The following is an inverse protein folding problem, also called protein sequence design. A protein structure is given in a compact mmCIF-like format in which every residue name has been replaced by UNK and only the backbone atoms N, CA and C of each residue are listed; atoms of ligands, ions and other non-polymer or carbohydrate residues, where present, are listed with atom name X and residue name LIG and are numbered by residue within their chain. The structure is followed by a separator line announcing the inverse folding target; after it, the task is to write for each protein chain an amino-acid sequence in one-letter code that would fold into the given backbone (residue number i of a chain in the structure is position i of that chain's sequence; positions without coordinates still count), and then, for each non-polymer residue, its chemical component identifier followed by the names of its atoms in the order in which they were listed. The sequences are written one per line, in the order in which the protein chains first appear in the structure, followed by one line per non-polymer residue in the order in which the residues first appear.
data_IF_717975722446
#
_entry.id   IF_717975722446
#
_cell.length_a   1.000
_cell.length_b   1.000
_cell.length_c   1.000
_cell.angle_alpha   90.00
_cell.angle_beta   90.00
_cell.angle_gamma   90.00
#
_symmetry.space_group_name_H-M   'P 1'
#
loop_
_entity.id
_entity.type
_entity.pdbx_description
1 polymer ?
#
# COMPACT_ATOMS: atom_id res chain seq x y z
N UNK A 1 -19.83 -17.61 -21.18
CA UNK A 1 -18.80 -16.97 -22.79
C UNK A 1 -18.74 -15.44 -22.14
N UNK A 2 -18.04 -15.18 -21.19
CA UNK A 2 -17.50 -13.85 -20.83
C UNK A 2 -17.21 -12.95 -21.79
N UNK A 3 -18.15 -11.94 -22.32
CA UNK A 3 -17.87 -10.92 -22.80
C UNK A 3 -16.34 -10.08 -22.56
N UNK A 4 -15.69 -10.23 -23.14
CA UNK A 4 -14.47 -9.54 -23.54
C UNK A 4 -14.76 -8.45 -23.69
N UNK A 5 -15.46 -7.47 -22.69
CA UNK A 5 -16.22 -5.81 -23.17
C UNK A 5 -14.65 -4.90 -22.76
N UNK A 6 -14.37 -4.06 -23.95
CA UNK A 6 -13.35 -3.48 -24.43
C UNK A 6 -13.21 -2.28 -23.18
N UNK A 7 -12.61 -1.75 -22.45
CA UNK A 7 -12.25 -1.31 -21.34
C UNK A 7 -12.40 0.33 -21.72
N UNK A 8 -13.19 0.89 -21.04
CA UNK A 8 -13.73 2.25 -21.55
C UNK A 8 -12.65 2.91 -21.72
N UNK A 9 -12.12 4.46 -22.57
CA UNK A 9 -11.30 4.92 -22.49
C UNK A 9 -10.67 4.93 -21.56
N UNK A 10 -11.04 5.69 -20.89
CA UNK A 10 -10.54 6.50 -19.29
C UNK A 10 -9.48 5.63 -18.68
N UNK A 11 -10.53 4.16 -18.26
CA UNK A 11 -9.90 3.15 -17.50
C UNK A 11 -8.69 2.69 -18.27
N UNK A 12 -9.00 2.44 -19.47
CA UNK A 12 -7.85 1.68 -20.75
C UNK A 12 -6.71 2.96 -20.54
N UNK A 13 -6.72 4.57 -20.71
CA UNK A 13 -5.68 5.57 -20.09
C UNK A 13 -5.27 5.15 -18.62
N UNK A 14 -5.81 5.12 -17.84
CA UNK A 14 -5.28 4.80 -16.20
C UNK A 14 -4.68 3.38 -15.81
N UNK A 15 -5.27 2.12 -16.74
CA UNK A 15 -4.25 1.03 -16.75
C UNK A 15 -3.05 1.51 -17.91
N UNK A 16 -2.98 1.95 -18.48
CA UNK A 16 -1.37 2.53 -19.50
C UNK A 16 -0.94 3.15 -18.02
N UNK A 17 -1.09 4.11 -17.74
CA UNK A 17 -0.47 4.85 -16.36
C UNK A 17 -0.54 4.05 -15.32
N UNK A 18 -0.89 3.23 -15.14
CA UNK A 18 -0.15 2.37 -13.37
C UNK A 18 0.72 1.55 -13.86
N UNK A 19 0.87 0.59 -15.39
CA UNK A 19 1.68 0.24 -15.91
C UNK A 19 2.62 0.40 -16.14
N UNK A 20 2.89 2.52 -16.46
CA UNK A 20 4.13 2.54 -16.49
C UNK A 20 4.45 3.64 -15.24
N UNK A 21 3.78 3.04 -14.19
CA UNK A 21 4.24 3.61 -13.02
C UNK A 21 5.91 3.05 -12.69
N UNK A 22 6.62 3.96 -12.00
CA UNK A 22 7.74 3.08 -11.13
C UNK A 22 7.82 3.22 -9.65
N UNK A 23 7.67 1.82 -8.98
CA UNK A 23 7.31 1.63 -7.62
C UNK A 23 9.00 1.52 -7.23
N UNK A 24 8.94 1.57 -6.09
CA UNK A 24 10.43 1.56 -4.88
C UNK A 24 10.96 0.10 -5.50
N UNK A 25 12.25 0.55 -5.50
CA UNK A 25 13.42 -1.30 -6.21
C UNK A 25 13.16 -2.26 -4.57
N UNK A 26 12.98 -1.87 -4.10
CA UNK A 26 12.59 -3.00 -2.38
C UNK A 26 11.32 -3.23 -2.81
N UNK A 27 10.13 -2.73 -3.44
CA UNK A 27 9.01 -3.75 -3.77
C UNK A 27 8.77 -4.35 -4.66
N UNK A 28 8.47 -5.83 -4.75
CA UNK A 28 8.13 -6.68 -5.95
C UNK A 28 6.78 -6.51 -6.02
N UNK A 29 6.28 -5.67 -7.16
CA UNK A 29 5.03 -5.21 -7.37
C UNK A 29 4.30 -6.65 -8.44
N UNK A 30 2.81 -7.23 -8.46
CA UNK A 30 2.17 -7.83 -9.17
C UNK A 30 1.14 -7.57 -9.33
N UNK A 31 0.42 -7.59 -10.54
CA UNK A 31 -0.97 -7.61 -11.14
C UNK A 31 -1.47 -8.67 -10.45
N UNK A 32 -2.52 -8.42 -9.82
CA UNK A 32 -3.59 -9.92 -9.23
C UNK A 32 -5.15 -9.64 -9.61
N UNK A 33 -5.37 -10.90 -9.43
CA UNK A 33 -7.22 -10.81 -9.80
C UNK A 33 -7.72 -9.64 -9.26
N UNK A 34 -8.23 -8.83 -9.79
CA UNK A 34 -8.90 -7.94 -8.95
C UNK A 34 -10.71 -8.52 -7.86
N UNK A 35 -11.39 -7.54 -7.17
CA UNK A 35 -12.49 -8.10 -6.52
C UNK A 35 -13.39 -7.92 -7.97
N UNK A 36 -13.88 -8.92 -8.11
CA UNK A 36 -15.16 -9.21 -9.19
C UNK A 36 -16.65 -8.06 -8.92
N UNK A 37 -16.94 -7.69 -7.41
CA UNK A 37 -18.07 -7.29 -7.37
C UNK A 37 -18.25 -6.06 -7.27
N UNK A 38 -17.04 -5.15 -6.83
CA UNK A 38 -17.04 -3.84 -6.20
C UNK A 38 -17.32 -2.64 -7.58
N UNK A 39 -16.89 -3.28 -8.86
CA UNK A 39 -16.87 -2.19 -10.05
C UNK A 39 -17.19 -3.29 -11.80
N UNK A 40 -17.67 -2.51 -12.69
CA UNK A 40 -17.75 -3.45 -14.11
C UNK A 40 -16.11 -3.36 -14.03
N UNK A 41 -15.39 -2.42 -13.92
CA UNK A 41 -14.21 -3.01 -14.47
C UNK A 41 -12.83 -2.46 -13.11
N UNK A 42 -11.77 -2.90 -12.61
CA UNK A 42 -11.38 -2.72 -11.52
C UNK A 42 -9.88 -3.98 -12.11
N UNK A 43 -8.76 -2.85 -11.85
CA UNK A 43 -7.40 -3.99 -11.79
C UNK A 43 -6.89 -3.55 -9.95
N UNK A 44 -5.93 -4.89 -9.79
CA UNK A 44 -5.65 -5.18 -8.32
C UNK A 44 -3.86 -5.14 -8.75
N UNK A 45 -3.11 -4.61 -7.68
CA UNK A 45 -1.91 -4.72 -7.92
C UNK A 45 -1.37 -5.89 -6.10
N UNK A 46 -0.52 -6.91 -5.87
CA UNK A 46 -0.12 -6.73 -4.67
C UNK A 46 1.35 -6.63 -4.58
N UNK A 47 2.04 -5.69 -3.79
CA UNK A 47 3.55 -5.42 -3.45
C UNK A 47 3.69 -6.20 -2.37
N UNK A 48 5.12 -6.82 -2.15
CA UNK A 48 6.06 -7.24 -1.30
C UNK A 48 7.27 -6.67 -1.29
N UNK A 49 7.64 -6.29 0.51
CA UNK A 49 8.85 -5.55 0.56
C UNK A 49 9.87 -6.30 0.70
N UNK A 50 10.82 -6.54 0.00
CA UNK A 50 11.84 -7.46 -0.22
C UNK A 50 13.23 -6.68 0.28
N UNK A 51 14.17 -7.00 0.74
CA UNK A 51 15.52 -6.64 0.98
C UNK A 51 16.30 -6.64 -0.37
N UNK A 52 16.03 -7.10 -1.19
CA UNK A 52 16.64 -7.67 -2.44
C UNK A 52 17.72 -8.79 -2.63
N UNK A 53 17.66 -9.58 -1.26
CA UNK A 53 18.03 -11.14 -1.14
C UNK A 53 17.00 -12.01 -1.48
N UNK A 54 17.64 -12.90 -2.40
CA UNK A 54 16.39 -14.17 -3.47
C UNK A 54 16.34 -14.98 -2.09
N UNK A 55 14.71 -15.34 -2.02
CA UNK A 55 14.70 -16.25 -1.27
C UNK A 55 13.82 -16.29 0.26
N UNK A 56 13.85 -14.98 0.74
CA UNK A 56 12.94 -14.66 2.00
C UNK A 56 11.72 -14.15 1.40
N UNK A 57 10.13 -14.77 1.99
CA UNK A 57 9.16 -14.33 2.17
C UNK A 57 9.12 -12.66 2.19
N UNK A 58 8.31 -12.02 2.20
CA UNK A 58 7.81 -10.66 2.78
C UNK A 58 8.03 -10.70 3.98
N UNK A 59 8.67 -10.50 4.67
CA UNK A 59 8.65 -10.73 6.30
C UNK A 59 9.07 -8.95 6.84
N UNK A 60 8.73 -8.03 5.63
CA UNK A 60 9.02 -6.90 6.23
C UNK A 60 7.90 -5.39 6.24
N UNK A 61 6.62 -6.28 5.01
CA UNK A 61 5.62 -6.11 4.63
C UNK A 61 4.59 -5.86 3.78
N UNK A 62 3.40 -5.84 3.42
CA UNK A 62 2.44 -6.30 2.57
C UNK A 62 1.45 -5.05 2.23
N UNK A 63 1.09 -5.43 0.50
CA UNK A 63 0.32 -4.17 0.32
C UNK A 63 -0.78 -4.86 -1.07
N UNK A 64 -2.02 -4.40 -0.72
CA UNK A 64 -3.13 -4.28 -1.97
C UNK A 64 -3.47 -2.97 -2.31
N UNK A 65 -2.97 -2.92 -3.42
CA UNK A 65 -3.35 -1.75 -3.62
C UNK A 65 -4.96 -2.17 -5.21
N UNK A 66 -6.24 -1.38 -5.34
CA UNK A 66 -7.67 -1.70 -5.93
C UNK A 66 -7.60 -0.73 -6.25
N UNK A 67 -7.57 -0.14 -7.91
CA UNK A 67 -8.23 0.73 -8.52
C UNK A 67 -9.57 -0.09 -9.50
N UNK A 68 -10.56 0.95 -8.88
CA UNK A 68 -11.80 0.65 -9.92
C UNK A 68 -12.57 2.03 -10.09
N UNK A 69 -13.49 1.08 -11.74
CA UNK A 69 -13.64 2.17 -12.68
C UNK A 69 -15.15 1.70 -12.36
N UNK A 70 -16.20 2.70 -12.47
CA UNK A 70 -17.75 3.06 -12.87
C UNK A 70 -18.04 3.84 -13.79
N UNK A 71 -18.50 4.15 -14.65
CA UNK A 71 -18.72 5.50 -15.54
C UNK A 71 -20.08 5.74 -14.96
N UNK A 72 -20.84 5.04 -14.15
CA UNK A 72 -22.34 5.46 -13.54
C UNK A 72 -21.76 6.38 -11.71
N UNK A 73 -20.64 6.35 -11.77
CA UNK A 73 -19.97 7.76 -10.83
C UNK A 73 -21.15 7.30 -9.61
N UNK A 74 -20.36 6.19 -8.91
CA UNK A 74 -21.66 5.77 -6.86
C UNK A 74 -21.11 6.84 -6.59
N UNK A 75 -22.21 7.78 -5.82
CA UNK A 75 -22.10 8.75 -4.98
C UNK A 75 -21.12 8.91 -3.98
N UNK A 76 -20.52 7.48 -3.64
CA UNK A 76 -19.84 7.22 -2.05
C UNK A 76 -18.41 7.55 -2.64
N UNK A 77 -18.48 7.59 -3.88
CA UNK A 77 -16.77 7.68 -4.70
C UNK A 77 -16.65 8.90 -4.99
N UNK A 78 -17.78 10.04 -5.25
CA UNK A 78 -17.65 11.34 -5.52
C UNK A 78 -16.94 11.20 -6.65
N UNK A 79 -16.83 10.38 -7.11
CA UNK A 79 -15.76 10.29 -9.20
C UNK A 79 -16.21 8.66 -9.65
N UNK A 80 -15.80 8.59 -10.91
CA UNK A 80 -15.57 7.49 -11.48
C UNK A 80 -14.68 6.57 -10.86
N UNK A 81 -13.60 7.24 -10.52
CA UNK A 81 -12.23 6.17 -10.12
C UNK A 81 -12.43 6.22 -8.48
N UNK A 82 -11.83 5.09 -7.84
CA UNK A 82 -11.93 4.70 -6.69
C UNK A 82 -10.58 3.69 -6.21
N UNK A 83 -9.45 4.39 -5.64
CA UNK A 83 -8.95 3.44 -5.35
C UNK A 83 -9.10 3.04 -3.76
N UNK A 84 -9.11 1.58 -3.61
CA UNK A 84 -8.79 1.06 -2.28
C UNK A 84 -7.39 0.39 -2.44
N UNK A 85 -6.82 0.28 -1.21
CA UNK A 85 -5.72 0.12 -0.91
C UNK A 85 -5.71 -0.71 0.72
N UNK A 86 -4.74 -1.69 0.80
CA UNK A 86 -3.98 -2.18 1.82
C UNK A 86 -2.63 -2.23 2.16
N UNK A 87 -1.91 -1.92 3.18
CA UNK A 87 -0.91 -1.84 3.76
C UNK A 87 -0.45 -2.54 5.12
N UNK A 88 -0.15 -3.64 5.07
CA UNK A 88 0.51 -4.26 6.72
C UNK A 88 1.94 -4.39 6.87
N UNK A 89 2.69 -3.90 7.92
CA UNK A 89 3.98 -4.66 8.54
C UNK A 89 4.45 -4.96 9.56
N UNK A 90 4.91 -5.36 10.21
CA UNK A 90 5.59 -5.52 11.22
C UNK A 90 6.19 -4.86 11.91
N UNK A 91 6.30 -4.54 13.45
CA UNK A 91 6.61 -3.39 13.99
C UNK A 91 7.32 -3.88 15.28
N UNK A 92 8.51 -3.30 15.83
CA UNK A 92 9.05 -3.63 17.13
C UNK A 92 7.75 -3.13 18.04
N UNK A 93 8.01 -3.47 19.53
CA UNK A 93 6.76 -3.78 20.22
C UNK A 93 7.05 -2.04 21.03
N UNK A 94 8.02 -1.92 21.66
CA UNK A 94 8.39 -0.78 21.66
C UNK A 94 7.32 0.94 21.12
N UNK A 95 7.95 0.77 19.37
CA UNK A 95 6.89 1.62 18.65
C UNK A 95 5.55 1.28 18.59
N UNK A 96 5.17 -0.50 18.62
CA UNK A 96 3.53 -0.01 18.55
C UNK A 96 2.57 0.35 19.58
N UNK A 97 3.62 0.71 20.93
CA UNK A 97 3.20 1.37 22.11
C UNK A 97 2.76 2.88 21.63
N UNK A 98 3.08 3.72 20.77
CA UNK A 98 3.72 5.20 20.47
C UNK A 98 1.61 5.46 20.03
N UNK A 99 1.08 6.03 21.30
CA UNK A 99 -0.02 6.78 20.73
C UNK A 99 0.28 7.82 19.56
N UNK A 100 0.96 8.49 18.94
CA UNK A 100 0.75 8.92 17.52
C UNK A 100 1.24 8.24 16.55
N UNK A 101 1.83 7.21 16.57
CA UNK A 101 1.84 6.61 15.26
C UNK A 101 1.00 6.31 14.41
N UNK A 102 -1.14 6.31 14.75
CA UNK A 102 -1.52 6.02 14.24
C UNK A 102 -2.12 7.52 12.73
N UNK A 103 -1.42 8.42 13.75
CA UNK A 103 -1.46 9.51 12.65
C UNK A 103 -0.48 9.80 12.05
N UNK A 104 1.03 9.52 12.44
CA UNK A 104 2.15 9.55 11.43
C UNK A 104 2.03 8.40 10.17
N UNK A 105 1.36 6.98 10.68
CA UNK A 105 1.47 6.06 9.39
C UNK A 105 0.34 6.73 8.53
N UNK A 106 -1.10 7.40 8.70
CA UNK A 106 -1.82 8.27 7.82
C UNK A 106 -0.95 9.89 7.15
N UNK A 107 -0.52 10.51 8.01
CA UNK A 107 0.40 11.39 7.22
C UNK A 107 1.05 10.91 6.00
N UNK A 108 1.99 9.99 6.34
CA UNK A 108 2.94 9.29 5.16
C UNK A 108 2.16 8.65 3.93
N UNK A 109 0.68 8.56 4.24
CA UNK A 109 0.21 7.72 2.39
C UNK A 109 -0.43 9.46 1.54
N UNK A 110 -0.42 10.51 2.77
CA UNK A 110 -1.23 11.91 2.09
C UNK A 110 0.37 12.53 1.63
N UNK A 111 1.10 12.52 2.36
CA UNK A 111 2.67 13.29 1.81
C UNK A 111 3.19 12.62 0.73
N UNK A 112 2.84 10.90 0.33
CA UNK A 112 3.82 10.42 0.00
C UNK A 112 2.68 10.54 -1.49
N UNK A 113 0.86 10.60 -1.31
CA UNK A 113 0.90 11.06 -2.67
C UNK A 113 0.80 12.33 -3.13
N UNK A 114 0.88 13.39 -2.12
CA UNK A 114 1.32 14.79 -2.65
C UNK A 114 2.70 15.08 -3.04
N UNK A 115 3.71 14.20 -2.81
CA UNK A 115 4.64 14.17 -3.26
C UNK A 115 5.43 13.63 -4.52
N UNK A 116 4.16 12.67 -4.98
CA UNK A 116 4.62 12.14 -6.47
C UNK A 116 3.18 13.39 -7.14
N UNK A 117 2.38 14.00 -6.79
CA UNK A 117 1.64 14.82 -7.62
C UNK A 117 0.58 14.46 -7.64
N UNK A 118 0.05 13.25 -7.17
CA UNK A 118 -1.45 12.43 -7.36
C UNK A 118 -2.52 13.37 -6.88
N UNK A 119 -3.29 13.36 -7.98
CA UNK A 119 -4.49 14.41 -7.85
C UNK A 119 -5.86 13.95 -7.10
N UNK A 120 -5.82 13.93 -6.02
CA UNK A 120 -7.32 13.33 -5.53
C UNK A 120 -8.38 14.00 -4.59
N UNK A 121 -9.06 13.18 -4.13
CA UNK A 121 -10.18 13.52 -3.23
C UNK A 121 -10.36 12.59 -2.56
N UNK A 122 -11.39 13.31 -1.14
CA UNK A 122 -12.10 11.96 -0.27
C UNK A 122 -11.20 10.82 -0.05
N UNK A 123 -10.18 11.47 0.27
CA UNK A 123 -9.33 10.28 1.63
C UNK A 123 -9.82 9.99 2.59
N UNK A 124 -9.92 8.87 3.03
CA UNK A 124 -10.32 8.14 4.15
C UNK A 124 -9.47 7.06 4.17
N UNK A 125 -9.93 6.33 5.48
CA UNK A 125 -9.23 4.63 5.99
C UNK A 125 -8.96 4.88 7.76
N UNK A 126 -8.48 3.89 8.14
CA UNK A 126 -8.31 3.34 9.59
C UNK A 126 -6.48 2.69 9.22
N UNK A 127 -5.99 3.48 10.21
CA UNK A 127 -4.71 2.42 11.02
C UNK A 127 -5.18 2.12 12.50
N UNK A 128 -4.88 0.88 12.15
CA UNK A 128 -4.84 -0.05 13.29
C UNK A 128 -3.33 -0.92 13.86
N UNK A 129 -3.56 -0.61 15.18
CA UNK A 129 -2.18 -0.75 15.57
C UNK A 129 -2.64 -2.77 16.54
N UNK A 130 -1.80 -3.63 16.14
CA UNK A 130 -2.41 -5.25 16.73
C UNK A 130 -1.08 -5.27 17.62
N UNK A 131 -1.39 -5.29 19.02
CA UNK A 131 -0.41 -5.79 19.80
C UNK A 131 -0.50 -7.09 20.29
N UNK A 132 -0.04 -7.75 21.04
CA UNK A 132 -0.31 -9.55 20.97
C UNK A 132 0.91 -9.44 22.31
N UNK A 133 0.47 -10.53 23.16
CA UNK A 133 1.49 -10.73 24.05
C UNK A 133 1.61 -12.06 24.17
N UNK A 134 2.80 -13.24 23.92
CA UNK A 134 2.66 -14.76 23.92
C UNK A 134 2.12 -14.96 25.23
N UNK A 135 1.44 -16.29 25.32
CA UNK A 135 1.06 -17.16 27.11
C UNK A 135 1.55 -18.52 26.17
N UNK A 136 1.84 -19.25 27.45
CA UNK A 136 1.96 -20.92 27.16
C UNK A 136 3.00 -20.87 25.91
N UNK A 137 2.83 -21.88 25.20
CA UNK A 137 3.55 -22.38 24.22
C UNK A 137 4.19 -20.86 23.11
N UNK A 138 3.35 -19.58 22.93
CA UNK A 138 3.79 -18.89 22.23
C UNK A 138 4.77 -17.94 23.50
N UNK A 139 4.89 -18.14 24.83
CA UNK A 139 5.58 -17.26 25.31
C UNK A 139 7.06 -17.04 25.13
N UNK A 140 7.70 -18.32 24.28
CA UNK A 140 9.11 -18.39 23.87
C UNK A 140 9.03 -17.42 22.27
N UNK A 141 7.92 -17.05 21.90
CA UNK A 141 7.74 -16.05 20.92
C UNK A 141 8.17 -14.39 21.40
N UNK A 142 7.56 -14.12 22.80
CA UNK A 142 7.54 -13.00 23.26
C UNK A 142 6.07 -12.28 22.73
N UNK A 143 6.00 -10.85 23.21
CA UNK A 143 5.37 -9.62 22.75
C UNK A 143 5.61 -9.85 21.06
N UNK A 144 4.49 -9.19 20.49
CA UNK A 144 4.18 -8.80 18.89
C UNK A 144 3.76 -7.40 18.74
N UNK A 145 3.99 -6.81 17.42
CA UNK A 145 3.13 -5.95 17.03
C UNK A 145 3.35 -5.58 16.01
N UNK A 146 1.70 -5.45 15.07
CA UNK A 146 1.80 -4.80 13.46
C UNK A 146 1.07 -3.63 13.46
N UNK A 147 1.38 -3.11 12.59
CA UNK A 147 0.63 -1.93 11.78
C UNK A 147 -0.14 -2.35 10.78
N UNK A 148 -1.86 -1.97 10.52
CA UNK A 148 -2.63 -2.31 9.55
C UNK A 148 -3.41 -0.93 8.56
N UNK A 149 -3.15 -0.73 7.62
CA UNK A 149 -3.43 0.64 7.09
C UNK A 149 -4.35 0.27 5.81
N UNK A 150 -5.70 1.01 6.27
CA UNK A 150 -7.03 0.40 4.84
C UNK A 150 -6.96 1.49 4.53
N UNK A 151 -7.23 2.15 3.53
CA UNK A 151 -7.16 3.45 3.09
C UNK A 151 -8.28 2.88 1.61
N UNK A 152 -8.37 4.73 1.33
CA UNK A 152 -9.60 4.78 -0.17
C UNK A 152 -9.58 6.03 -0.22
N UNK A 153 -9.64 6.20 -1.69
CA UNK A 153 -9.27 7.73 -1.75
C UNK A 153 -9.90 7.80 -3.51
N UNK A 154 -10.52 9.11 -3.79
CA UNK A 154 -10.82 9.27 -5.22
C UNK A 154 -9.81 9.97 -6.17
N UNK A 155 -8.85 9.20 -7.19
CA UNK A 155 -8.43 9.68 -8.49
C UNK A 155 -9.51 10.58 -9.07
N UNK A 156 -8.93 12.03 -9.39
CA UNK A 156 -8.94 12.98 -10.06
C UNK A 156 -8.95 13.33 -11.63
N UNK A 157 -8.12 11.95 -12.26
CA UNK A 157 -7.62 12.52 -13.62
C UNK A 157 -7.59 10.76 -13.81
N UNK A 158 -7.04 10.00 -14.93
CA UNK A 158 -6.57 8.56 -15.47
C UNK A 158 -4.84 8.55 -14.89
N UNK A 159 -4.22 9.52 -14.52
CA UNK A 159 -2.77 9.33 -13.94
C UNK A 159 -2.99 8.73 -12.59
N UNK A 160 -3.25 7.25 -13.10
CA UNK A 160 -3.23 5.89 -11.94
C UNK A 160 -1.49 5.99 -11.42
N UNK A 161 -0.64 6.15 -12.11
CA UNK A 161 0.97 5.74 -11.95
C UNK A 161 0.98 6.80 -10.34
N UNK A 162 1.07 8.02 -10.36
CA UNK A 162 1.58 8.41 -9.19
C UNK A 162 1.03 7.98 -8.17
N UNK A 163 -0.17 7.71 -8.05
CA UNK A 163 -1.25 6.62 -6.91
C UNK A 163 -0.59 5.36 -6.65
N UNK A 164 0.00 4.72 -7.24
CA UNK A 164 0.86 3.60 -7.27
C UNK A 164 2.01 3.84 -6.58
N UNK A 165 2.97 4.85 -7.14
CA UNK A 165 4.16 5.45 -6.73
C UNK A 165 3.93 6.34 -5.25
N UNK A 166 2.57 6.68 -4.97
CA UNK A 166 2.76 7.19 -3.21
C UNK A 166 2.21 5.85 -2.58
N UNK A 167 1.39 4.61 -3.02
CA UNK A 167 0.99 3.69 -2.09
C UNK A 167 2.72 2.80 -1.92
N UNK A 168 3.42 2.88 -3.00
CA UNK A 168 4.74 2.18 -3.06
C UNK A 168 5.75 2.97 -1.39
N UNK A 169 5.48 3.97 -1.73
CA UNK A 169 6.39 4.89 -0.90
C UNK A 169 5.83 4.49 0.57
N UNK A 170 4.63 4.48 1.16
CA UNK A 170 3.57 4.12 2.19
C UNK A 170 3.97 2.64 2.59
N UNK A 171 4.19 1.80 1.56
CA UNK A 171 4.38 0.59 2.10
C UNK A 171 5.91 0.37 2.75
N UNK A 172 7.05 1.07 1.62
CA UNK A 172 8.32 1.18 1.99
C UNK A 172 8.57 1.82 3.22
N UNK A 173 8.02 2.94 3.88
CA UNK A 173 8.09 3.76 5.36
C UNK A 173 7.54 2.70 6.35
N UNK A 174 6.35 2.04 6.13
CA UNK A 174 5.78 0.91 6.97
C UNK A 174 7.01 -0.32 7.65
N UNK A 175 7.60 -0.66 6.05
CA UNK A 175 8.37 -1.41 6.66
C UNK A 175 9.82 -0.89 7.64
N UNK A 176 10.21 0.31 7.97
CA UNK A 176 10.69 1.29 8.49
C UNK A 176 12.01 1.50 7.51
N UNK A 177 11.90 1.29 6.35
CA UNK A 177 12.71 2.14 5.03
C UNK A 177 12.73 3.18 4.95
N UNK A 178 13.50 4.34 5.36
CA UNK A 178 13.77 5.72 4.54
C UNK A 178 12.68 6.12 3.81
N UNK A 179 11.98 7.41 3.61
CA UNK A 179 11.58 8.29 2.21
C UNK A 179 12.38 8.51 1.03
N UNK A 180 12.57 7.91 -0.40
CA UNK A 180 12.97 8.17 -1.32
C UNK A 180 13.43 9.39 -2.03
N UNK A 181 12.56 10.43 -1.03
CA UNK A 181 12.85 11.46 -1.27
C UNK A 181 13.99 12.32 -0.57
N UNK A 182 14.45 11.81 0.61
CA UNK A 182 15.56 11.91 1.09
C UNK A 182 16.71 11.99 0.68
N UNK A 183 17.17 11.05 -0.53
CA UNK A 183 18.51 11.30 -1.02
C UNK A 183 19.77 10.13 -0.45
N UNK A 184 19.26 9.54 1.18
CA UNK A 184 20.20 9.26 1.76
C UNK A 184 20.03 7.62 1.49
N UNK A 185 20.93 6.90 0.66
CA UNK A 185 21.35 5.78 0.84
C UNK A 185 21.28 4.77 2.15
N UNK A 186 20.07 3.90 2.62
CA UNK A 186 20.16 3.25 3.53
C UNK A 186 21.96 2.60 4.02
N UNK A 187 22.09 2.74 5.03
CA UNK A 187 23.45 1.83 5.55
C UNK A 187 22.67 0.80 6.00
N UNK A 188 22.83 -0.26 5.01
CA UNK A 188 22.54 -1.94 5.91
C UNK A 188 22.54 -1.61 7.28
N UNK A 189 21.49 -2.07 7.95
CA UNK A 189 20.81 -2.47 9.29
C UNK A 189 21.44 -4.08 9.86
N UNK A 190 22.87 -4.04 9.75
CA UNK A 190 23.36 -4.75 11.23
C UNK A 190 22.58 -5.81 11.81
N UNK A 191 21.77 -6.81 11.29
CA UNK A 191 20.92 -7.95 12.26
C UNK A 191 22.03 -8.57 13.56
N UNK A 192 21.84 -8.50 14.62
CA UNK A 192 22.28 -8.87 15.57
C UNK A 192 21.79 -10.34 15.54
N UNK A 193 22.85 -11.22 15.22
CA UNK A 193 22.29 -12.52 15.73
C UNK A 193 22.25 -13.23 16.87
N UNK A 194 21.34 -13.49 17.04
CA UNK A 194 20.32 -13.85 18.38
C UNK A 194 21.80 -15.82 18.20
N UNK A 195 22.41 -15.84 19.38
CA UNK A 195 22.97 -17.13 19.73
C UNK A 195 22.03 -17.83 20.81
#
# INVERSE_FOLDING_TARGET
MSDSAVPPPEFAAALASLRGAAPRPELRVSEITAPSSLAPWAVALSADVGTGRHGDDSELGTGRFVLLYDPAEPESWGGRFRVVCFAQAPLETDIGTDPFLAEVAWSWLVDALDARGAKYVAASGTVTKILSTGFGELARQGDGAELELRASWTPLDEAAGPHVEGWSELLCMLAGLPPSSEGVTALPRRRRRRG
#
